data_IF_048735933784
#
_entry.id   IF_048735933784
#
_cell.length_a   1.000
_cell.length_b   1.000
_cell.length_c   1.000
_cell.angle_alpha   90.00
_cell.angle_beta   90.00
_cell.angle_gamma   90.00
#
_symmetry.space_group_name_H-M   'P 1'
#
loop_
_entity.id
_entity.type
_entity.pdbx_description
1 polymer ?
#
# COMPACT_ATOMS: atom_id res chain seq x y z
N UNK A 1 -10.60 -16.58 30.94
CA UNK A 1 -12.29 -17.08 29.43
C UNK A 1 -12.45 -15.04 29.24
N UNK A 2 -12.17 -14.60 28.28
CA UNK A 2 -13.01 -14.15 27.03
C UNK A 2 -13.90 -13.83 27.42
N UNK A 3 -15.00 -13.36 27.99
CA UNK A 3 -16.52 -13.17 28.54
C UNK A 3 -16.85 -12.00 26.96
N UNK A 4 -17.12 -12.70 26.03
CA UNK A 4 -17.87 -12.39 25.16
C UNK A 4 -19.19 -11.53 25.55
N UNK A 5 -19.53 -10.34 24.95
CA UNK A 5 -20.84 -9.52 25.11
C UNK A 5 -22.21 -10.11 24.52
N UNK A 6 -22.75 -10.81 25.44
CA UNK A 6 -24.13 -11.39 24.71
C UNK A 6 -24.91 -10.95 23.71
N UNK A 7 -24.66 -9.60 23.55
CA UNK A 7 -25.09 -8.98 22.26
C UNK A 7 -24.19 -7.52 21.98
N UNK A 8 -24.04 -7.61 20.36
CA UNK A 8 -23.63 -6.08 20.00
C UNK A 8 -24.00 -5.52 18.35
N UNK A 9 -24.12 -4.52 18.30
CA UNK A 9 -24.69 -4.03 17.15
C UNK A 9 -23.59 -4.49 15.91
N UNK A 10 -22.36 -4.51 15.85
CA UNK A 10 -21.62 -4.92 14.46
C UNK A 10 -20.69 -5.86 15.28
N UNK A 11 -20.54 -7.13 14.18
CA UNK A 11 -19.59 -8.05 14.25
C UNK A 11 -19.01 -8.08 13.21
N UNK A 12 -16.88 -7.97 13.30
CA UNK A 12 -16.47 -8.13 12.61
C UNK A 12 -15.59 -9.48 12.42
N UNK A 13 -16.13 -10.29 11.66
CA UNK A 13 -14.91 -11.56 11.45
C UNK A 13 -13.88 -11.69 11.09
N UNK A 14 -12.93 -12.02 11.66
CA UNK A 14 -11.68 -12.35 11.18
C UNK A 14 -10.52 -10.78 11.29
N UNK A 15 -9.66 -10.96 12.14
CA UNK A 15 -8.57 -10.46 12.65
C UNK A 15 -7.32 -9.69 11.95
N UNK A 16 -7.27 -9.98 10.20
CA UNK A 16 -6.28 -9.25 9.55
C UNK A 16 -6.41 -7.90 8.89
N UNK A 17 -5.73 -7.63 8.12
CA UNK A 17 -5.69 -6.20 7.72
C UNK A 17 -7.04 -5.40 7.31
N UNK A 18 -7.69 -6.25 6.83
CA UNK A 18 -9.30 -5.81 6.42
C UNK A 18 -9.96 -5.83 7.71
N UNK A 19 -10.39 -6.63 8.43
CA UNK A 19 -10.95 -6.39 9.70
C UNK A 19 -10.50 -5.53 10.96
N UNK A 20 -9.26 -5.72 10.71
CA UNK A 20 -9.07 -4.41 11.97
C UNK A 20 -8.80 -2.92 11.45
N UNK A 21 -9.15 -2.32 10.19
CA UNK A 21 -9.19 -1.99 9.14
C UNK A 21 -10.55 -1.49 9.04
N UNK A 22 -11.72 -2.23 8.91
CA UNK A 22 -13.21 -1.99 9.37
C UNK A 22 -13.35 -2.03 10.63
N UNK A 23 -12.94 -2.15 11.90
CA UNK A 23 -12.90 -2.21 13.38
C UNK A 23 -12.81 -0.94 13.77
N UNK A 24 -11.48 -0.43 13.02
CA UNK A 24 -10.70 0.90 13.57
C UNK A 24 -11.54 2.31 12.55
N UNK A 25 -12.19 1.91 11.97
CA UNK A 25 -12.98 2.81 10.74
C UNK A 25 -14.48 3.21 11.33
N UNK A 26 -15.10 1.86 11.91
CA UNK A 26 -16.18 1.55 12.90
C UNK A 26 -16.02 2.85 14.10
N UNK A 27 -15.38 2.07 15.00
CA UNK A 27 -14.34 3.54 15.83
C UNK A 27 -14.90 4.33 15.92
N UNK A 28 -13.69 4.89 14.59
CA UNK A 28 -13.85 6.49 14.14
C UNK A 28 -15.06 6.79 14.05
N UNK A 29 -15.82 6.08 12.99
CA UNK A 29 -17.21 6.86 12.93
C UNK A 29 -17.80 6.77 14.10
N UNK A 30 -17.89 6.38 15.79
CA UNK A 30 -18.62 6.48 16.66
C UNK A 30 -19.41 4.86 16.83
N UNK A 31 -19.14 3.97 16.27
CA UNK A 31 -19.71 2.55 16.55
C UNK A 31 -18.89 2.13 17.55
N UNK A 32 -18.83 2.40 18.52
CA UNK A 32 -18.37 1.77 19.92
C UNK A 32 -19.07 0.83 20.20
N UNK A 33 -20.10 0.20 19.81
CA UNK A 33 -20.94 -1.29 20.24
C UNK A 33 -20.35 -2.59 19.00
N UNK A 34 -18.92 -2.38 18.70
CA UNK A 34 -18.35 -3.44 17.62
C UNK A 34 -17.74 -4.34 18.47
N UNK A 35 -17.70 -6.11 17.90
CA UNK A 35 -16.96 -6.66 18.48
C UNK A 35 -16.24 -7.25 17.02
N UNK A 36 -14.70 -7.79 17.40
CA UNK A 36 -13.61 -8.20 16.64
C UNK A 36 -13.48 -9.71 16.73
N UNK A 37 -14.14 -10.41 16.34
CA UNK A 37 -14.02 -11.93 16.86
C UNK A 37 -12.69 -12.36 15.04
N UNK A 38 -11.72 -13.14 16.43
CA UNK A 38 -9.88 -13.63 15.69
C UNK A 38 -10.31 -14.81 16.07
N UNK A 39 -10.16 -16.28 15.29
CA UNK A 39 -9.78 -17.85 15.95
C UNK A 39 -8.02 -17.36 16.52
N UNK A 40 -7.41 -16.74 16.09
CA UNK A 40 -5.77 -17.04 16.69
C UNK A 40 -5.44 -15.58 16.84
N UNK A 41 -3.83 -15.44 16.73
CA UNK A 41 -3.48 -14.02 16.96
C UNK A 41 -3.46 -13.07 15.94
N UNK A 42 -4.14 -11.90 16.17
CA UNK A 42 -4.13 -10.77 15.17
C UNK A 42 -3.32 -10.77 14.47
N UNK A 43 -4.06 -10.77 12.72
CA UNK A 43 -2.74 -10.72 11.64
C UNK A 43 -2.47 -12.21 11.57
N UNK A 44 -2.39 -13.15 11.96
CA UNK A 44 -1.33 -14.34 11.44
C UNK A 44 -1.75 -15.25 10.75
N UNK A 45 -2.78 -14.62 9.99
CA UNK A 45 -3.10 -15.49 8.62
C UNK A 45 -2.42 -14.98 6.91
N UNK A 46 -3.68 -14.21 5.91
CA UNK A 46 -2.85 -13.85 4.62
C UNK A 46 -1.93 -12.96 5.00
N UNK A 47 -2.79 -11.95 5.77
CA UNK A 47 -2.13 -10.85 6.44
C UNK A 47 -0.41 -10.56 6.36
N UNK A 48 0.15 -11.74 7.35
CA UNK A 48 1.06 -12.25 7.37
C UNK A 48 2.24 -12.46 6.64
N UNK A 49 1.92 -13.48 5.65
CA UNK A 49 2.33 -13.50 4.35
C UNK A 49 2.38 -12.51 3.15
N UNK A 50 1.93 -11.43 3.48
CA UNK A 50 1.44 -10.07 2.32
C UNK A 50 3.26 -9.42 2.13
N UNK A 51 3.47 -9.23 0.53
CA UNK A 51 5.07 -8.80 0.54
C UNK A 51 5.15 -7.61 1.08
N UNK A 52 4.65 -6.72 1.94
CA UNK A 52 4.67 -5.19 2.52
C UNK A 52 4.42 -4.22 1.77
N UNK A 53 4.31 -4.38 0.08
CA UNK A 53 4.42 -3.13 -0.63
C UNK A 53 3.61 -2.63 -0.55
N UNK A 54 3.50 -1.38 -0.69
CA UNK A 54 1.94 -0.33 -0.28
C UNK A 54 2.08 0.62 -1.83
N UNK A 55 1.84 0.25 -2.56
CA UNK A 55 1.58 1.31 -3.85
C UNK A 55 0.43 2.20 -4.34
N UNK A 56 0.56 3.42 -4.85
CA UNK A 56 -0.27 4.77 -4.63
C UNK A 56 -1.29 4.53 -6.22
N UNK A 57 -1.00 3.75 -7.24
CA UNK A 57 -0.88 4.04 -8.11
C UNK A 57 -2.37 2.81 -8.60
N UNK A 58 -3.10 2.23 -8.94
CA UNK A 58 -4.07 0.91 -8.77
C UNK A 58 -4.63 1.31 -10.28
N UNK A 59 -5.40 -0.03 -10.46
CA UNK A 59 -6.04 -0.21 -12.23
C UNK A 59 -6.82 0.41 -12.57
N UNK A 60 -7.81 1.44 -11.39
CA UNK A 60 -9.12 2.97 -12.01
C UNK A 60 -8.70 3.64 -10.50
N UNK A 61 -9.49 4.65 -10.99
CA UNK A 61 -9.59 5.93 -10.15
C UNK A 61 -10.20 5.46 -8.82
N UNK A 62 -10.93 4.55 -8.58
CA UNK A 62 -11.34 4.26 -7.51
C UNK A 62 -10.43 3.21 -6.34
N UNK A 63 -9.58 2.48 -7.04
CA UNK A 63 -8.71 1.71 -6.26
C UNK A 63 -7.67 2.73 -6.15
N UNK A 64 -7.04 3.76 -7.10
CA UNK A 64 -6.43 4.62 -7.40
C UNK A 64 -6.18 5.63 -5.64
N UNK A 65 -7.88 5.86 -5.85
CA UNK A 65 -8.30 6.66 -4.64
C UNK A 65 -8.20 6.08 -3.34
N UNK A 66 -8.56 4.21 -3.25
CA UNK A 66 -8.74 3.59 -2.01
C UNK A 66 -6.71 3.88 -1.82
N UNK A 67 -6.26 3.31 -2.47
CA UNK A 67 -4.69 3.21 -2.09
C UNK A 67 -4.05 4.77 -1.32
N UNK A 68 -4.40 5.60 -1.78
CA UNK A 68 -3.78 6.87 -1.39
C UNK A 68 -4.31 7.52 0.35
N UNK A 69 -5.75 6.94 -0.17
CA UNK A 69 -6.56 6.91 1.53
C UNK A 69 -5.56 6.14 2.14
N UNK A 70 -5.69 4.47 1.79
CA UNK A 70 -4.38 4.04 3.24
C UNK A 70 -3.15 4.17 3.11
N UNK A 71 -2.46 4.52 2.24
CA UNK A 71 -1.57 5.33 2.20
C UNK A 71 -0.98 6.51 3.26
N UNK A 72 -2.03 7.41 3.68
CA UNK A 72 -2.18 8.49 4.47
C UNK A 72 -2.47 8.07 5.53
N UNK A 73 -3.69 7.27 5.56
CA UNK A 73 -3.32 6.34 6.73
C UNK A 73 -2.15 5.42 7.69
N UNK A 74 -1.72 4.99 6.78
CA UNK A 74 -0.41 4.45 7.73
C UNK A 74 0.58 5.39 7.99
N UNK A 75 0.77 6.76 7.30
CA UNK A 75 1.47 7.57 7.97
C UNK A 75 0.97 8.32 9.17
N UNK A 76 -0.50 8.66 9.45
CA UNK A 76 -1.32 8.79 10.66
C UNK A 76 -1.22 8.13 11.61
N UNK A 77 -0.94 6.30 11.39
CA UNK A 77 -1.25 5.42 12.23
C UNK A 77 -0.32 5.74 13.32
N UNK A 78 1.25 6.04 12.99
CA UNK A 78 2.35 6.19 13.71
C UNK A 78 2.21 7.10 14.90
N UNK A 79 1.33 8.26 14.34
CA UNK A 79 1.39 9.64 15.46
C UNK A 79 0.11 9.27 16.59
N UNK A 80 -1.18 8.20 15.62
CA UNK A 80 -2.28 8.14 16.73
C UNK A 80 -1.64 7.12 17.85
N UNK A 81 -1.40 5.87 17.72
CA UNK A 81 -1.00 4.95 18.41
C UNK A 81 0.81 4.94 18.84
N UNK A 82 1.21 6.25 18.71
CA UNK A 82 2.69 5.65 19.00
C UNK A 82 3.37 4.32 18.46
N UNK A 83 3.39 3.82 18.15
CA UNK A 83 3.71 2.20 17.33
C UNK A 83 4.18 2.83 15.92
N UNK A 84 5.55 2.34 15.64
CA UNK A 84 6.24 2.66 14.08
C UNK A 84 5.24 1.71 13.26
N UNK A 85 4.82 1.88 12.07
CA UNK A 85 4.20 1.03 11.08
C UNK A 85 5.27 0.26 10.01
N UNK A 86 6.26 0.87 10.23
CA UNK A 86 7.37 0.59 9.22
C UNK A 86 7.44 1.03 7.95
N UNK A 87 6.48 2.27 7.93
CA UNK A 87 6.51 2.79 6.40
C UNK A 87 7.43 3.31 6.11
N UNK A 88 8.40 3.10 4.46
CA UNK A 88 9.42 3.35 4.40
C UNK A 88 9.03 4.12 2.50
N UNK A 89 8.47 5.28 2.36
CA UNK A 89 8.61 5.43 0.89
C UNK A 89 9.68 6.01 -0.31
N UNK A 90 10.52 4.56 -0.54
CA UNK A 90 11.58 4.52 -1.24
C UNK A 90 11.09 4.78 -2.69
N UNK A 91 9.88 4.85 -2.88
CA UNK A 91 9.60 4.93 -4.35
C UNK A 91 9.58 3.66 -4.83
N UNK A 92 9.07 3.18 -6.21
CA UNK A 92 9.32 2.39 -7.13
C UNK A 92 10.08 2.63 -8.22
N UNK A 93 10.52 2.07 -9.35
CA UNK A 93 10.78 1.81 -10.54
C UNK A 93 10.42 0.77 -11.06
N UNK A 94 9.78 1.01 -12.37
CA UNK A 94 9.25 0.54 -13.30
C UNK A 94 9.64 0.44 -14.67
N UNK A 95 9.91 -0.77 -15.12
CA UNK A 95 11.12 -0.34 -16.63
C UNK A 95 10.10 -1.54 -18.06
N UNK A 96 10.29 -0.99 -19.20
CA UNK A 96 9.89 -1.35 -20.00
C UNK A 96 11.03 -2.09 -21.05
N UNK A 97 10.60 -3.57 -21.32
CA UNK A 97 11.43 -4.01 -21.95
C UNK A 97 11.16 -4.15 -23.88
N UNK A 98 9.84 -3.35 -23.76
CA UNK A 98 9.00 -3.74 -25.43
C UNK A 98 8.68 -2.35 -25.78
N UNK A 99 8.60 -1.97 -26.61
CA UNK A 99 7.98 -0.15 -26.61
C UNK A 99 6.18 -0.55 -26.42
N UNK A 100 5.81 -1.40 -26.98
CA UNK A 100 4.35 -1.51 -26.18
C UNK A 100 4.50 -1.22 -24.74
N UNK A 101 4.73 -1.84 -24.04
CA UNK A 101 4.94 -1.57 -22.45
C UNK A 101 5.56 0.00 -22.02
N UNK A 102 6.29 0.40 -22.89
CA UNK A 102 6.90 1.83 -22.89
C UNK A 102 6.01 2.48 -22.92
N UNK A 103 5.12 2.83 -23.95
CA UNK A 103 3.78 3.56 -24.71
C UNK A 103 2.41 3.22 -23.13
N UNK A 104 2.31 1.80 -22.58
CA UNK A 104 1.81 1.75 -21.48
C UNK A 104 1.96 2.51 -20.11
N UNK A 105 3.42 2.40 -19.92
CA UNK A 105 4.23 3.10 -18.89
C UNK A 105 4.06 4.56 -18.84
N UNK A 106 3.52 5.32 -20.05
CA UNK A 106 3.90 6.97 -20.54
C UNK A 106 1.66 6.94 -20.33
N UNK A 107 1.44 6.68 -20.38
CA UNK A 107 -0.18 6.49 -20.15
C UNK A 107 -0.42 6.29 -18.65
N UNK A 108 0.46 5.41 -17.51
CA UNK A 108 0.22 5.19 -16.19
C UNK A 108 0.70 6.27 -15.71
N UNK A 109 1.94 7.25 -16.49
CA UNK A 109 2.31 8.65 -15.69
C UNK A 109 1.57 9.42 -15.84
N UNK A 110 0.80 9.53 -16.91
CA UNK A 110 -0.47 10.74 -17.37
C UNK A 110 -1.59 10.62 -16.37
N UNK A 111 -1.70 8.72 -16.25
CA UNK A 111 -3.13 8.86 -15.02
C UNK A 111 -2.60 8.96 -13.67
N UNK A 112 -1.72 9.15 -13.48
CA UNK A 112 -0.87 9.27 -12.09
C UNK A 112 -1.37 10.92 -11.52
N UNK A 113 -0.73 11.48 -12.28
CA UNK A 113 -0.91 12.60 -12.58
C UNK A 113 -2.51 13.64 -12.11
N UNK A 114 -3.09 12.59 -12.20
CA UNK A 114 -4.42 12.97 -12.18
C UNK A 114 -4.92 12.88 -10.57
N UNK A 115 -4.37 12.14 -9.66
CA UNK A 115 -4.49 11.87 -8.74
C UNK A 115 -3.93 12.34 -7.35
N UNK A 116 -2.51 13.87 -8.34
CA UNK A 116 -1.41 14.04 -7.59
C UNK A 116 -0.17 13.26 -7.08
N UNK A 117 -0.22 11.95 -8.09
CA UNK A 117 1.37 11.39 -7.59
C UNK A 117 1.91 11.44 -8.18
N UNK A 118 2.69 11.78 -7.38
CA UNK A 118 4.43 12.31 -8.03
C UNK A 118 4.91 10.96 -9.19
N UNK A 119 4.97 10.91 -10.31
CA UNK A 119 5.28 10.09 -11.53
C UNK A 119 5.89 10.59 -12.49
N UNK A 120 6.90 10.15 -13.25
CA UNK A 120 7.73 10.87 -14.28
C UNK A 120 8.53 9.65 -15.08
N UNK A 121 8.93 9.99 -16.09
CA UNK A 121 9.91 9.32 -16.69
C UNK A 121 11.02 9.54 -16.39
N UNK A 122 11.93 8.67 -16.91
CA UNK A 122 13.27 8.14 -16.23
C UNK A 122 14.20 7.94 -17.57
N UNK A 123 15.63 8.62 -17.70
CA UNK A 123 16.47 8.20 -18.77
C UNK A 123 17.26 6.99 -18.28
N UNK A 124 17.58 6.07 -19.01
CA UNK A 124 18.19 5.36 -18.83
C UNK A 124 19.60 4.98 -17.84
N UNK A 125 20.31 6.21 -17.86
CA UNK A 125 21.45 6.55 -17.20
C UNK A 125 20.91 6.98 -15.81
N UNK A 126 20.15 7.75 -15.58
CA UNK A 126 19.65 8.17 -14.31
C UNK A 126 19.15 6.88 -14.10
N UNK A 127 18.30 5.75 -14.48
CA UNK A 127 17.84 4.51 -13.92
C UNK A 127 19.37 4.16 -13.32
N UNK A 128 20.53 3.64 -13.62
CA UNK A 128 21.70 3.32 -13.58
C UNK A 128 21.98 4.00 -11.74
N UNK A 129 21.75 5.67 -11.79
CA UNK A 129 22.21 6.39 -10.64
C UNK A 129 20.74 5.47 -9.55
N UNK A 130 19.63 5.54 -9.98
CA UNK A 130 18.56 5.48 -8.75
C UNK A 130 18.95 3.92 -8.48
N UNK A 131 18.86 2.92 -9.27
CA UNK A 131 19.23 1.64 -9.44
C UNK A 131 20.81 0.65 -9.51
N UNK A 132 21.79 1.14 -9.12
CA UNK A 132 22.69 0.65 -9.41
C UNK A 132 23.45 -0.72 -9.99
N UNK A 133 22.07 -1.88 -9.71
CA UNK A 133 22.24 -2.93 -9.66
C UNK A 133 21.71 -3.50 -10.85
N UNK A 134 20.69 -2.53 -11.33
CA UNK A 134 19.79 -2.87 -12.57
C UNK A 134 20.64 -3.02 -14.07
N UNK A 135 20.34 -4.23 -14.79
CA UNK A 135 20.84 -4.83 -15.93
C UNK A 135 20.49 -3.42 -16.98
N UNK A 136 20.53 -2.32 -17.41
CA UNK A 136 20.12 -1.56 -18.30
C UNK A 136 20.13 -1.70 -19.88
N UNK A 137 20.87 -2.96 -20.72
CA UNK A 137 21.14 -2.89 -21.63
C UNK A 137 19.99 -3.34 -22.73
N UNK A 138 18.76 -4.52 -22.39
CA UNK A 138 17.30 -4.92 -22.81
C UNK A 138 16.27 -3.62 -22.48
N UNK A 139 16.94 -2.28 -21.62
CA UNK A 139 15.54 -1.68 -21.27
C UNK A 139 15.13 -0.52 -22.52
N UNK A 140 14.07 -0.02 -22.60
CA UNK A 140 13.99 1.09 -23.43
C UNK A 140 13.29 1.98 -22.40
N UNK A 141 13.96 3.31 -23.12
CA UNK A 141 13.68 4.06 -22.01
C UNK A 141 12.44 4.66 -21.91
N UNK A 142 12.56 4.49 -20.11
CA UNK A 142 11.27 4.14 -19.41
C UNK A 142 10.89 5.32 -18.54
N UNK A 143 9.51 5.63 -18.87
CA UNK A 143 8.86 6.41 -18.08
C UNK A 143 8.90 5.18 -16.20
N UNK A 144 9.38 6.01 -15.64
CA UNK A 144 9.16 5.24 -13.88
C UNK A 144 8.25 6.04 -13.50
N UNK A 145 6.60 5.79 -13.16
CA UNK A 145 6.32 6.65 -11.97
C UNK A 145 7.33 6.13 -10.90
N UNK A 146 7.86 7.69 -10.39
CA UNK A 146 8.25 7.54 -8.52
C UNK A 146 6.91 7.62 -8.12
N UNK A 147 6.21 5.88 -7.94
CA UNK A 147 5.21 6.25 -6.91
C UNK A 147 6.62 5.77 -5.58
N UNK A 148 6.32 6.89 -5.19
CA UNK A 148 7.09 7.04 -3.64
C UNK A 148 6.69 6.50 -2.68
N UNK A 149 5.98 5.31 -2.60
CA UNK A 149 5.18 4.29 -1.59
C UNK A 149 5.43 2.67 -2.05
N UNK A 150 7.03 2.67 -1.90
CA UNK A 150 6.89 1.04 -1.72
C UNK A 150 7.51 0.98 -0.22
N UNK A 151 6.70 0.91 0.58
CA UNK A 151 7.24 0.28 1.96
C UNK A 151 7.20 -1.49 2.43
N UNK A 152 8.28 -1.39 2.76
CA UNK A 152 8.25 -2.81 3.30
C UNK A 152 8.02 -3.02 4.66
N UNK A 153 6.87 -3.82 4.86
CA UNK A 153 7.00 -3.74 6.32
C UNK A 153 8.18 -4.74 7.01
N UNK A 154 8.46 -4.48 7.92
CA UNK A 154 9.66 -5.21 9.02
C UNK A 154 8.48 -6.65 9.17
N UNK A 155 8.68 -7.77 8.53
CA UNK A 155 8.08 -9.32 9.38
C UNK A 155 8.65 -8.59 10.49
N UNK A 156 7.59 -8.78 11.51
CA UNK A 156 8.31 -9.22 12.87
C UNK A 156 8.73 -10.53 13.24
N UNK A 157 9.86 -10.74 13.94
CA UNK A 157 10.33 -11.81 14.13
C UNK A 157 9.46 -12.34 15.38
#
# INVERSE_FOLDING_TARGET
>A
MNNLPDSCKVVVIGGGVAGCSTAYHLAKFGWKDTVLLERDVLTSGTTWHAAGLIGQLGSSATITKLRNYSLNLYKQLESETGLSTGLKQNGSLTVATTSDRLEELKRQVTFAQRFEIEAREVAKDEIKEIYPLINICLLYTSPSPRDISGSRMPSSA
#
